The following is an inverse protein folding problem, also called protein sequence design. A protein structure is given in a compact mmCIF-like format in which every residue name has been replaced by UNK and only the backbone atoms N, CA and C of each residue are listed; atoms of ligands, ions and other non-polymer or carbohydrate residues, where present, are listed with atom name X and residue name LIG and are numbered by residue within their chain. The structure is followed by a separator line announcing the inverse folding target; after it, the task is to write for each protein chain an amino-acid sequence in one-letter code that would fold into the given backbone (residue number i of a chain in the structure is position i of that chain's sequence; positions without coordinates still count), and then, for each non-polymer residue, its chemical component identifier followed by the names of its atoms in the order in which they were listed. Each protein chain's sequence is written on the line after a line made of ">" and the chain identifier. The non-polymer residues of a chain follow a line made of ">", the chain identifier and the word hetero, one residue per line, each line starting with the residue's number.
data_IF_322023989639
#
_entry.id   IF_322023989639
#
_cell.length_a   1.000
_cell.length_b   1.000
_cell.length_c   1.000
_cell.angle_alpha   90.00
_cell.angle_beta   90.00
_cell.angle_gamma   90.00
#
_symmetry.space_group_name_H-M   'P 1'
#
loop_
_entity.id
_entity.type
_entity.pdbx_description
1 polymer ?
#
# COMPACT_ATOMS: atom_id res chain seq x y z
N UNK A 1 2.04 -15.37 -2.36
CA UNK A 1 1.44 -14.38 -1.45
C UNK A 1 1.32 -12.84 -1.94
N UNK A 2 0.39 -12.47 -1.44
CA UNK A 2 -0.68 -11.28 -2.18
C UNK A 2 -0.80 -10.24 -1.19
N UNK A 3 -0.11 -8.62 -1.34
CA UNK A 3 0.40 -7.73 -0.07
C UNK A 3 -0.53 -6.78 -0.59
N UNK A 4 -0.95 -5.51 -0.47
CA UNK A 4 -1.39 -4.45 -0.45
C UNK A 4 -0.96 -3.29 0.23
N UNK A 5 0.10 -2.43 -0.24
CA UNK A 5 0.66 -1.37 0.42
C UNK A 5 -0.42 -0.11 0.73
N UNK A 6 -0.40 0.42 1.83
CA UNK A 6 -1.47 1.76 2.07
C UNK A 6 -0.29 2.21 1.67
N UNK A 7 -0.63 3.71 1.23
CA UNK A 7 0.10 4.69 0.98
C UNK A 7 1.25 5.12 1.91
N UNK A 8 0.47 5.13 3.06
CA UNK A 8 1.87 5.84 3.82
C UNK A 8 3.43 5.01 3.80
N UNK A 9 3.22 3.40 3.60
CA UNK A 9 3.93 2.76 3.95
C UNK A 9 4.78 3.43 2.42
N UNK A 10 4.56 3.43 1.18
CA UNK A 10 5.34 4.03 -0.10
C UNK A 10 5.57 5.20 0.09
N UNK A 11 5.02 6.02 0.74
CA UNK A 11 5.66 7.35 1.09
C UNK A 11 7.01 7.54 1.99
N UNK A 12 6.65 6.74 2.70
CA UNK A 12 7.83 6.67 3.87
C UNK A 12 8.94 5.92 3.18
N UNK A 13 8.98 5.34 2.09
CA UNK A 13 9.97 4.80 1.35
C UNK A 13 10.50 6.60 0.73
N UNK A 14 10.13 6.79 0.06
CA UNK A 14 10.01 7.75 -1.48
C UNK A 14 10.62 9.08 -0.32
N UNK A 15 10.29 9.36 0.68
CA UNK A 15 10.18 10.06 1.67
C UNK A 15 11.64 10.61 3.03
N UNK A 16 12.09 8.89 2.74
CA UNK A 16 13.15 8.71 3.79
C UNK A 16 13.11 8.49 5.37
N UNK A 17 11.06 8.56 5.25
CA UNK A 17 10.68 8.53 7.09
C UNK A 17 11.28 8.15 7.97
N UNK A 18 12.40 8.29 9.37
CA UNK A 18 12.57 7.05 10.14
C UNK A 18 11.84 7.19 11.02
N UNK A 19 11.46 5.90 11.64
CA UNK A 19 12.40 5.05 11.92
C UNK A 19 11.65 3.40 10.77
N UNK A 20 10.44 4.14 10.23
CA UNK A 20 9.90 3.45 8.90
C UNK A 20 10.19 2.92 8.24
N UNK A 21 11.16 3.67 7.19
CA UNK A 21 11.90 3.43 5.65
C UNK A 21 12.37 2.21 5.70
N UNK A 22 13.24 1.88 6.73
CA UNK A 22 14.21 0.40 6.81
C UNK A 22 13.17 -0.73 6.96
N UNK A 23 12.10 -0.75 7.15
CA UNK A 23 11.15 -2.18 7.36
C UNK A 23 10.86 -2.02 5.89
N UNK A 24 10.01 -0.52 6.06
CA UNK A 24 8.95 -0.53 4.20
C UNK A 24 9.89 -0.99 3.21
N UNK A 25 11.03 -0.47 3.09
CA UNK A 25 11.87 -0.78 1.84
C UNK A 25 12.20 -2.42 1.95
N UNK A 26 12.32 -2.96 2.78
CA UNK A 26 12.53 -4.48 2.89
C UNK A 26 11.09 -5.42 2.29
N UNK A 27 10.30 -5.05 2.74
CA UNK A 27 8.80 -5.58 2.29
C UNK A 27 8.89 -5.04 0.70
N UNK A 28 9.49 -3.62 0.30
CA UNK A 28 8.88 -3.80 -1.09
C UNK A 28 9.92 -4.42 -2.31
N UNK A 29 11.24 -4.59 -1.27
CA UNK A 29 12.28 -5.13 -1.91
C UNK A 29 11.83 -6.75 -2.48
N UNK A 30 10.82 -7.17 -1.42
CA UNK A 30 10.36 -8.64 -1.45
C UNK A 30 9.98 -8.87 -2.75
N UNK A 31 8.80 -7.79 -3.38
CA UNK A 31 7.92 -7.84 -4.39
C UNK A 31 8.75 -7.33 -5.34
N UNK A 32 9.84 -6.44 -5.59
CA UNK A 32 10.89 -6.13 -6.38
C UNK A 32 11.21 -8.11 -6.98
N UNK A 33 12.02 -8.33 -5.71
CA UNK A 33 12.41 -9.73 -5.70
C UNK A 33 11.61 -10.96 -6.58
N UNK A 34 10.33 -10.76 -6.37
CA UNK A 34 9.66 -11.62 -6.80
C UNK A 34 8.70 -12.75 -5.91
N UNK A 35 9.53 -12.23 -4.44
CA UNK A 35 8.65 -13.38 -3.32
C UNK A 35 7.96 -13.03 -2.97
N UNK A 36 7.32 -11.90 -3.32
CA UNK A 36 5.62 -11.32 -2.84
C UNK A 36 5.52 -10.53 -4.07
N UNK A 37 3.95 -10.91 -4.47
CA UNK A 37 3.17 -9.68 -5.37
C UNK A 37 2.89 -8.78 -4.57
N UNK A 38 3.02 -7.63 -4.87
CA UNK A 38 2.99 -6.50 -4.39
C UNK A 38 1.97 -5.56 -5.03
N UNK A 39 1.02 -4.83 -4.42
CA UNK A 39 -0.27 -3.96 -5.03
C UNK A 39 -0.38 -2.56 -4.53
N UNK A 40 -0.84 -1.74 -5.29
CA UNK A 40 -1.57 -0.58 -4.62
C UNK A 40 -2.66 -0.62 -5.22
N UNK A 41 -3.72 0.37 -4.59
CA UNK A 41 -5.15 0.90 -5.54
C UNK A 41 -5.18 1.51 -6.84
N UNK A 42 -5.69 1.23 -7.30
CA UNK A 42 -5.78 2.68 -8.10
C UNK A 42 -5.65 4.31 -7.82
N UNK A 43 -6.74 4.67 -6.88
CA UNK A 43 -6.51 5.41 -6.59
C UNK A 43 -5.41 5.93 -5.88
N UNK A 44 -4.64 5.43 -4.97
CA UNK A 44 -3.41 5.41 -4.25
C UNK A 44 -2.83 6.44 -5.17
N UNK A 45 -2.29 5.67 -6.39
CA UNK A 45 -0.98 6.20 -7.42
C UNK A 45 -0.97 8.22 -7.68
N UNK A 46 -2.59 8.31 -7.15
CA UNK A 46 -2.57 9.97 -7.62
C UNK A 46 -2.59 10.39 -6.68
N UNK A 47 -2.63 9.98 -5.25
CA UNK A 47 -2.35 10.29 -4.26
C UNK A 47 -0.83 10.55 -3.57
N UNK A 48 -0.29 9.46 -3.93
CA UNK A 48 1.28 8.86 -4.07
C UNK A 48 1.91 10.31 -4.58
N UNK A 49 1.67 10.59 -6.13
CA UNK A 49 1.75 11.40 -6.71
C UNK A 49 1.81 13.09 -6.44
N UNK A 50 0.62 13.03 -5.91
CA UNK A 50 0.54 14.28 -5.39
C UNK A 50 1.24 14.82 -4.09
N UNK A 51 1.46 14.27 -3.34
CA UNK A 51 2.42 13.79 -1.70
C UNK A 51 3.53 14.38 -2.58
N UNK A 52 4.35 13.33 -3.11
CA UNK A 52 5.56 13.43 -4.10
C UNK A 52 5.95 14.49 -4.92
N UNK A 53 4.93 15.01 -5.41
CA UNK A 53 4.83 16.65 -6.25
C UNK A 53 5.49 17.55 -5.31
N UNK A 54 5.02 17.76 -3.94
CA UNK A 54 5.18 18.55 -3.02
C UNK A 54 6.64 18.62 -2.31
N UNK A 55 7.40 17.93 -2.49
CA UNK A 55 8.16 17.69 -1.78
C UNK A 55 9.42 17.21 -3.30
N UNK A 56 9.13 16.59 -4.46
CA UNK A 56 10.20 16.64 -5.51
C UNK A 56 9.94 17.29 -6.44
N UNK A 57 10.56 18.35 -6.69
CA UNK A 57 10.22 19.91 -7.65
C UNK A 57 10.62 19.62 -8.56
N UNK A 58 11.36 18.41 -9.10
CA UNK A 58 11.82 18.41 -10.05
C UNK A 58 11.06 17.21 -10.95
N UNK A 59 10.62 17.56 -12.43
CA UNK A 59 9.53 16.70 -12.90
C UNK A 59 9.97 15.26 -13.18
N UNK A 60 11.32 15.19 -13.45
CA UNK A 60 11.98 14.35 -13.90
C UNK A 60 12.26 13.67 -12.91
N UNK A 61 12.55 13.61 -11.89
CA UNK A 61 12.78 13.35 -10.43
C UNK A 61 11.45 12.56 -9.91
N UNK A 62 10.41 13.08 -10.20
CA UNK A 62 8.78 12.86 -10.26
C UNK A 62 8.45 11.70 -10.90
N UNK A 63 8.70 11.76 -12.36
CA UNK A 63 8.50 11.03 -12.96
C UNK A 63 9.01 9.66 -12.87
N UNK A 64 10.22 9.46 -13.11
CA UNK A 64 11.15 8.29 -12.34
C UNK A 64 10.60 7.61 -11.19
N UNK A 65 9.89 8.25 -10.13
CA UNK A 65 10.00 7.44 -8.96
C UNK A 65 8.24 7.11 -9.03
N UNK A 66 7.37 7.67 -9.99
CA UNK A 66 6.20 6.65 -10.50
C UNK A 66 6.24 5.98 -11.36
N UNK A 67 7.42 6.05 -12.07
CA UNK A 67 7.71 4.58 -13.07
C UNK A 67 8.05 3.58 -12.89
N UNK A 68 9.19 3.51 -11.17
CA UNK A 68 9.84 3.11 -10.85
C UNK A 68 8.72 2.11 -10.00
N UNK A 69 7.92 3.08 -9.58
CA UNK A 69 6.62 1.97 -8.60
C UNK A 69 5.95 1.28 -9.42
N UNK A 70 5.16 1.72 -10.61
CA UNK A 70 4.52 1.13 -11.27
C UNK A 70 5.47 -0.08 -12.45
N UNK A 71 6.37 -0.34 -11.78
CA UNK A 71 7.24 -1.83 -12.10
C UNK A 71 7.03 -2.55 -11.18
N UNK A 72 7.66 -1.77 -10.18
CA UNK A 72 7.71 -2.77 -9.00
C UNK A 72 5.85 -3.17 -8.09
N UNK A 73 4.96 -2.80 -8.41
CA UNK A 73 3.70 -3.09 -8.06
C UNK A 73 2.55 -3.55 -9.27
N UNK A 74 1.44 -4.06 -9.15
CA UNK A 74 0.54 -3.98 -9.65
C UNK A 74 -0.90 -3.45 -8.86
N UNK A 75 -1.81 -2.96 -10.30
CA UNK A 75 -2.41 -1.74 -9.45
C UNK A 75 -3.92 -2.50 -9.29
N UNK A 76 -4.62 -2.36 -7.76
CA UNK A 76 -5.58 -3.71 -8.32
C UNK A 76 -6.87 -2.07 -8.66
N UNK A 77 -7.51 -2.41 -9.71
CA UNK A 77 -8.95 -1.74 -10.40
C UNK A 77 -10.00 -1.79 -9.01
N UNK A 78 -9.78 0.00 -9.27
CA UNK A 78 -10.67 0.37 -8.38
C UNK A 78 -12.43 0.74 -8.87
N UNK A 79 -13.41 -0.37 -8.80
CA UNK A 79 -14.94 -0.36 -9.59
C UNK A 79 -15.90 0.39 -8.60
N UNK A 80 -16.36 0.93 -9.64
CA UNK A 80 -17.89 1.57 -8.85
C UNK A 80 -18.62 0.82 -8.04
N UNK A 81 -18.32 -0.40 -8.17
CA UNK A 81 -18.67 -1.34 -7.08
C UNK A 81 -18.25 -1.40 -5.38
N UNK A 82 -16.79 -1.19 -5.70
CA UNK A 82 -16.08 -1.24 -4.80
C UNK A 82 -16.28 0.27 -3.92
N UNK A 83 -16.35 1.25 -4.50
CA UNK A 83 -16.95 2.89 -4.19
C UNK A 83 -18.04 2.76 -3.21
N UNK A 84 -19.14 2.18 -4.24
CA UNK A 84 -20.55 2.06 -3.71
C UNK A 84 -20.26 1.18 -2.33
N UNK A 85 -19.66 0.03 -1.86
CA UNK A 85 -19.35 -0.38 -0.93
C UNK A 85 -19.16 -0.27 0.15
N UNK A 86 -17.55 0.67 -0.16
CA UNK A 86 -16.74 1.76 0.70
C UNK A 86 -17.97 2.30 1.25
N UNK A 87 -18.53 3.26 0.69
CA UNK A 87 -19.75 4.26 1.14
C UNK A 87 -20.59 3.69 2.02
N UNK A 88 -20.66 3.51 3.14
CA UNK A 88 -21.38 2.93 4.25
C UNK A 88 -21.83 4.21 5.20
N UNK A 89 -22.68 3.81 5.97
CA UNK A 89 -23.41 4.68 6.98
C UNK A 89 -22.39 4.62 8.36
N UNK A 90 -21.29 3.21 8.16
CA UNK A 90 -20.76 3.08 9.71
C UNK A 90 -19.08 3.45 9.16
N UNK A 91 -18.83 3.63 8.13
CA UNK A 91 -17.65 4.44 7.51
C UNK A 91 -17.14 5.20 8.59
N UNK A 92 -15.78 5.07 8.99
CA UNK A 92 -15.13 6.36 9.99
C UNK A 92 -14.56 7.23 8.82
N UNK A 93 -13.26 6.21 8.18
CA UNK A 93 -12.42 7.05 6.60
C UNK A 93 -12.84 6.00 5.44
N UNK A 94 -12.89 7.24 4.84
CA UNK A 94 -13.72 6.48 3.46
C UNK A 94 -12.74 6.19 2.62
N UNK A 95 -11.13 6.35 2.41
CA UNK A 95 -10.26 5.88 2.15
C UNK A 95 -9.81 4.37 2.39
N UNK A 96 -9.88 4.21 3.45
CA UNK A 96 -9.24 3.21 4.29
C UNK A 96 -10.41 2.24 4.17
N UNK A 97 -11.95 2.58 4.26
CA UNK A 97 -12.61 1.34 3.87
C UNK A 97 -12.23 0.63 2.25
N UNK A 98 -12.50 1.71 1.41
CA UNK A 98 -12.21 1.56 -0.04
C UNK A 98 -10.85 0.18 -0.27
N UNK A 99 -10.15 0.63 0.56
CA UNK A 99 -8.75 -0.08 0.86
C UNK A 99 -8.87 -1.58 0.79
N UNK A 100 -9.70 -1.70 1.99
CA UNK A 100 -9.89 -2.67 2.40
C UNK A 100 -11.22 -3.76 1.51
N UNK A 101 -12.10 -2.84 1.25
CA UNK A 101 -12.98 -3.47 0.00
C UNK A 101 -12.12 -3.91 -1.19
N UNK A 102 -11.21 -3.20 -1.65
CA UNK A 102 -10.39 -3.63 -2.79
C UNK A 102 -9.54 -4.69 -2.38
N UNK A 103 -8.92 -4.92 -1.31
CA UNK A 103 -8.06 -5.84 -0.62
C UNK A 103 -8.83 -7.65 -0.67
N UNK A 104 -10.32 -6.92 -0.32
CA UNK A 104 -11.46 -8.69 0.04
C UNK A 104 -11.36 -8.72 -1.69
N UNK A 105 -11.63 -7.79 -2.63
CA UNK A 105 -12.29 -8.69 -4.03
C UNK A 105 -10.76 -9.08 -4.64
N UNK A 106 -9.61 -8.63 -4.19
CA UNK A 106 -8.25 -8.64 -5.34
C UNK A 106 -8.16 -10.12 -4.34
N UNK A 107 -8.67 -10.26 -3.47
CA UNK A 107 -8.02 -12.13 -2.40
C UNK A 107 -6.59 -11.63 -2.04
N UNK A 108 -6.37 -10.74 -1.89
CA UNK A 108 -4.99 -9.68 -0.82
C UNK A 108 -5.26 -10.54 0.34
N UNK A 109 -3.64 -11.61 0.86
CA UNK A 109 -3.59 -12.42 1.64
C UNK A 109 -3.12 -10.56 2.79
N UNK A 110 -2.38 -9.78 2.84
CA UNK A 110 -2.25 -8.83 4.03
C UNK A 110 -2.06 -7.73 3.21
N UNK A 111 -2.76 -6.14 4.34
CA UNK A 111 -2.88 -5.05 4.18
C UNK A 111 -1.04 -4.68 5.07
N UNK A 112 -0.31 -3.95 4.29
CA UNK A 112 0.81 -3.27 4.62
C UNK A 112 0.59 -2.17 4.72
N UNK A 113 0.61 -2.02 6.40
CA UNK A 113 0.31 -0.43 7.07
C UNK A 113 0.99 -0.07 8.05
N UNK A 114 1.21 1.00 8.23
CA UNK A 114 1.78 1.29 10.03
C UNK A 114 0.60 1.35 11.51
N UNK A 115 -0.89 1.55 10.17
CA UNK A 115 -1.49 2.30 11.22
C UNK A 115 -2.51 0.80 10.92
N UNK A 116 -2.47 -0.12 11.91
CA UNK A 116 -3.24 -1.14 11.59
C UNK A 116 -4.88 -0.93 12.36
N UNK A 117 -4.67 -0.26 13.58
CA UNK A 117 -5.95 0.01 13.99
C UNK A 117 -7.18 0.79 13.06
N UNK A 118 -6.69 1.36 12.30
CA UNK A 118 -7.77 1.44 10.89
C UNK A 118 -8.27 0.65 10.45
N UNK A 119 -7.59 -0.54 10.33
CA UNK A 119 -8.15 -1.67 9.58
C UNK A 119 -8.75 -2.53 10.28
N UNK A 120 -9.17 -2.31 11.84
CA UNK A 120 -9.32 -3.50 12.80
C UNK A 120 -10.36 -4.29 12.12
N UNK A 121 -11.55 -3.62 11.55
CA UNK A 121 -12.45 -4.75 10.78
C UNK A 121 -12.79 -5.12 9.51
N UNK A 122 -11.41 -4.67 9.01
CA UNK A 122 -10.84 -5.28 7.66
C UNK A 122 -11.37 -6.77 7.50
N UNK A 123 -11.79 -6.84 6.66
CA UNK A 123 -11.76 -8.89 6.09
C UNK A 123 -10.49 -9.43 6.04
N UNK A 124 -9.65 -8.61 5.15
CA UNK A 124 -8.13 -8.99 4.65
C UNK A 124 -7.19 -8.01 6.30
N UNK A 125 -6.06 -9.36 7.01
CA UNK A 125 -5.81 -8.80 7.62
C UNK A 125 -4.86 -7.73 7.42
N UNK A 126 -4.41 -6.49 8.44
CA UNK A 126 -3.74 -5.61 7.91
C UNK A 126 -2.34 -6.61 9.14
N UNK A 127 -1.27 -5.93 8.67
CA UNK A 127 0.64 -6.11 9.33
C UNK A 127 1.23 -4.70 9.37
N UNK A 128 2.19 -4.46 10.06
CA UNK A 128 3.39 -3.82 10.21
C UNK A 128 4.29 -4.38 9.17
N UNK A 129 4.69 -3.33 8.26
CA UNK A 129 6.37 -3.86 7.37
C UNK A 129 7.24 -4.51 8.59
N UNK A 130 7.15 -4.32 9.77
CA UNK A 130 8.39 -4.98 10.77
C UNK A 130 8.03 -6.09 10.91
N UNK A 131 6.07 -6.83 11.45
CA UNK A 131 6.09 -7.75 11.73
C UNK A 131 5.71 -8.81 10.48
N UNK A 132 5.66 -8.28 9.57
CA UNK A 132 5.21 -8.75 8.14
C UNK A 132 6.34 -9.48 7.76
N UNK A 133 7.86 -8.89 7.58
CA UNK A 133 8.89 -9.29 7.46
C UNK A 133 9.12 -10.51 8.67
N UNK A 134 8.53 -10.46 9.79
CA UNK A 134 9.20 -11.06 11.28
C UNK A 134 8.42 -12.71 10.86
N UNK A 135 7.30 -12.11 10.38
CA UNK A 135 6.71 -13.88 9.62
C UNK A 135 6.58 -13.95 8.83
N UNK A 136 7.40 -13.74 7.61
CA UNK A 136 8.12 -13.88 6.03
C UNK A 136 9.07 -14.92 6.73
N UNK A 137 9.80 -14.64 7.22
CA UNK A 137 11.24 -14.98 7.32
C UNK A 137 11.13 -16.00 8.29
N UNK A 138 10.24 -15.86 9.37
CA UNK A 138 9.98 -17.02 10.05
C UNK A 138 9.12 -18.51 9.34
N UNK A 139 8.88 -18.40 8.17
CA UNK A 139 8.07 -19.54 7.35
C UNK A 139 8.62 -19.74 6.09
N UNK A 140 10.21 -19.05 6.18
CA UNK A 140 11.33 -20.09 5.20
C UNK A 140 11.35 -21.45 5.94
#
# INVERSE_FOLDING_TARGET
>A
MKVLFDNNVILDIYQNREPFVQYSSQVLRLAETKHIKGYITANSITDIYYVLRRSLKDKQKLYAAIDILLQLVDIIDVTAKDVRNAFHPGVIDFEDELICVCAAHAKIDYIITRNIKDFIHSPVPAITPEDFLKEFYNHL
#
